data_IF_588941246564
#
_entry.id   IF_588941246564
#
_cell.length_a   1.000
_cell.length_b   1.000
_cell.length_c   1.000
_cell.angle_alpha   90.00
_cell.angle_beta   90.00
_cell.angle_gamma   90.00
#
_symmetry.space_group_name_H-M   'P 1'
#
loop_
_entity.id
_entity.type
_entity.pdbx_description
1 polymer ?
#
# COMPACT_ATOMS: atom_id res chain seq x y z
N UNK A 1 6.26 -14.57 4.65
CA UNK A 1 6.27 -13.44 3.56
C UNK A 1 5.08 -13.17 3.74
N UNK A 2 4.29 -11.89 3.92
CA UNK A 2 3.09 -11.18 3.44
C UNK A 2 2.95 -11.61 2.48
N UNK A 3 1.50 -12.17 2.09
CA UNK A 3 0.59 -12.58 1.22
C UNK A 3 -0.37 -11.51 0.47
N UNK A 4 -0.67 -10.30 1.45
CA UNK A 4 -1.58 -9.02 1.39
C UNK A 4 -1.72 -8.53 -0.25
N UNK A 5 -2.41 -8.21 -1.13
CA UNK A 5 -1.96 -7.87 -1.91
C UNK A 5 -2.32 -6.34 -1.54
N UNK A 6 -1.27 -5.85 -2.89
CA UNK A 6 -1.52 -4.01 -2.00
C UNK A 6 -2.68 -3.03 -2.20
N UNK A 7 -3.86 -3.53 -2.62
CA UNK A 7 -4.79 -2.42 -2.21
C UNK A 7 -5.15 -2.92 -0.66
N UNK A 8 -5.34 -4.34 -0.17
CA UNK A 8 -5.59 -4.66 0.92
C UNK A 8 -4.60 -3.86 1.82
N UNK A 9 -3.29 -4.13 1.68
CA UNK A 9 -2.02 -3.66 2.56
C UNK A 9 -2.38 -2.31 3.33
N UNK A 10 -2.44 -1.33 2.08
CA UNK A 10 -3.13 -0.17 1.99
C UNK A 10 -3.67 0.05 2.38
N UNK A 11 -5.01 -0.41 2.54
CA UNK A 11 -5.87 -0.08 3.31
C UNK A 11 -5.88 -0.48 4.91
N UNK A 12 -5.36 -1.32 5.33
CA UNK A 12 -4.99 -1.65 6.65
C UNK A 12 -3.99 -0.77 7.35
N UNK A 13 -2.75 -0.08 6.69
CA UNK A 13 -1.93 1.13 6.82
C UNK A 13 -1.62 2.22 6.65
N UNK A 14 -2.19 2.79 5.12
CA UNK A 14 -2.35 4.02 5.13
C UNK A 14 -3.11 5.12 5.95
N UNK A 15 -4.42 4.30 6.52
CA UNK A 15 -5.13 5.58 7.26
C UNK A 15 -4.76 5.84 8.89
N UNK A 16 -3.68 5.00 9.00
CA UNK A 16 -2.56 5.32 10.15
C UNK A 16 -1.18 6.19 10.21
N UNK A 17 -0.99 6.59 8.88
CA UNK A 17 0.04 7.27 8.92
C UNK A 17 -0.12 8.82 8.73
N UNK A 18 0.67 9.78 9.52
CA UNK A 18 0.44 10.89 9.50
C UNK A 18 -0.18 11.76 8.30
N UNK A 19 0.01 12.83 8.14
CA UNK A 19 0.20 13.75 7.02
C UNK A 19 1.45 13.70 6.81
N UNK A 20 1.68 13.71 5.70
CA UNK A 20 3.48 14.26 5.43
C UNK A 20 4.52 12.84 5.57
N UNK A 21 3.83 11.81 6.04
CA UNK A 21 4.50 10.68 6.24
C UNK A 21 4.37 9.70 5.31
N UNK A 22 5.19 8.99 5.43
CA UNK A 22 5.15 7.81 3.93
C UNK A 22 5.14 6.58 4.94
N UNK A 23 3.98 5.39 3.81
CA UNK A 23 3.98 4.15 3.80
C UNK A 23 5.00 3.53 2.89
N UNK A 24 5.74 2.79 3.18
CA UNK A 24 6.78 1.77 2.47
C UNK A 24 6.38 0.20 2.70
N UNK A 25 6.19 -0.38 1.66
CA UNK A 25 5.59 -1.70 1.59
C UNK A 25 6.81 -2.41 0.68
N UNK A 26 7.02 -3.71 1.34
CA UNK A 26 8.19 -4.25 0.79
C UNK A 26 7.29 -5.68 0.22
N UNK A 27 7.44 -5.66 -0.95
CA UNK A 27 6.78 -6.62 -1.58
C UNK A 27 7.51 -7.26 -2.91
N UNK A 28 7.13 -8.76 -3.21
CA UNK A 28 7.73 -9.50 -4.25
C UNK A 28 7.73 -9.23 -5.54
N UNK A 29 8.77 -9.68 -6.49
CA UNK A 29 8.68 -9.25 -7.63
C UNK A 29 7.32 -8.38 -8.81
N UNK A 30 6.39 -9.61 -8.39
CA UNK A 30 4.95 -9.47 -9.39
C UNK A 30 3.90 -7.95 -8.74
N UNK A 31 4.18 -7.53 -7.30
CA UNK A 31 3.61 -6.42 -6.70
C UNK A 31 4.36 -5.04 -7.13
N UNK A 32 3.16 -4.28 -8.02
CA UNK A 32 3.72 -2.85 -8.65
C UNK A 32 3.14 -2.09 -7.82
N UNK A 33 3.78 -0.82 -8.35
CA UNK A 33 2.90 0.43 -7.27
C UNK A 33 1.30 0.66 -8.11
N UNK A 34 1.32 0.31 -8.98
CA UNK A 34 0.13 0.76 -10.30
C UNK A 34 -1.28 -0.45 -9.43
N UNK A 35 -0.78 -0.93 -8.96
CA UNK A 35 -1.45 -1.85 -8.31
C UNK A 35 -2.29 -1.12 -6.86
N UNK A 36 -1.36 0.15 -6.05
CA UNK A 36 -1.98 0.06 -4.94
C UNK A 36 -2.71 2.02 -5.13
N UNK A 37 -2.31 2.50 -6.53
CA UNK A 37 -2.78 3.60 -6.99
C UNK A 37 -3.83 4.33 -6.56
N UNK A 38 -5.47 3.18 -6.47
CA UNK A 38 -6.87 3.90 -6.59
C UNK A 38 -6.73 3.89 -5.18
N UNK A 39 -5.88 2.72 -4.70
CA UNK A 39 -6.49 2.70 -3.15
C UNK A 39 -5.80 4.00 -2.13
N UNK A 40 -4.60 3.94 -2.72
CA UNK A 40 -3.87 5.00 -2.05
C UNK A 40 -4.45 6.79 -2.44
N UNK A 41 -5.25 6.67 -2.97
CA UNK A 41 -5.60 8.07 -3.74
C UNK A 41 -7.13 7.94 -2.72
N UNK A 42 -7.80 7.14 -2.68
CA UNK A 42 -8.97 6.93 -1.74
C UNK A 42 -8.73 7.41 -0.30
N UNK A 43 -7.59 6.70 0.10
CA UNK A 43 -7.03 6.82 1.71
C UNK A 43 -6.50 7.76 1.98
N UNK A 44 -6.23 8.83 0.83
CA UNK A 44 -5.76 10.12 0.93
C UNK A 44 -4.16 10.29 0.50
N UNK A 45 -3.68 9.16 0.09
CA UNK A 45 -2.10 8.96 -0.32
C UNK A 45 -1.81 8.99 -1.97
N UNK A 46 -0.77 8.71 -2.32
CA UNK A 46 0.24 9.20 -3.23
C UNK A 46 0.79 8.19 -3.46
N UNK A 47 0.90 6.91 -4.56
CA UNK A 47 2.09 6.69 -4.84
C UNK A 47 3.36 7.40 -5.62
N UNK A 48 4.68 7.86 -4.44
CA UNK A 48 5.65 8.42 -4.76
C UNK A 48 6.84 8.03 -5.21
N UNK A 49 7.13 6.45 -5.25
CA UNK A 49 8.35 5.77 -5.57
C UNK A 49 7.90 4.44 -5.87
N UNK A 50 8.47 3.73 -6.54
CA UNK A 50 8.64 2.00 -6.75
C UNK A 50 10.01 1.61 -7.31
N UNK A 51 10.84 1.11 -6.07
CA UNK A 51 12.44 0.93 -6.22
C UNK A 51 12.15 -0.59 -6.17
N UNK A 52 13.19 -1.54 -7.01
CA UNK A 52 13.27 -2.93 -7.10
C UNK A 52 14.85 -3.64 -6.94
N UNK A 53 14.73 -4.27 -6.14
CA UNK A 53 15.96 -4.66 -5.46
C UNK A 53 16.30 -6.44 -5.06
N UNK A 54 17.44 -7.00 -5.65
CA UNK A 54 17.64 -8.04 -5.28
C UNK A 54 18.53 -8.92 -4.45
N UNK A 55 17.86 -9.33 -3.76
CA UNK A 55 18.81 -9.74 -2.05
C UNK A 55 19.44 -11.14 -2.68
N UNK A 56 20.75 -11.28 -1.67
CA UNK A 56 21.55 -12.15 -2.01
C UNK A 56 21.24 -13.65 -1.99
N UNK A 57 19.98 -13.91 -1.28
CA UNK A 57 19.33 -14.85 -0.71
C UNK A 57 17.68 -15.18 -0.91
N UNK A 58 17.34 -14.49 -1.29
CA UNK A 58 15.88 -14.07 -0.96
C UNK A 58 14.78 -13.96 -2.43
N UNK A 59 15.91 -13.56 -3.46
CA UNK A 59 15.81 -13.01 -4.92
C UNK A 59 15.06 -11.33 -4.94
N UNK A 60 14.15 -11.01 -5.95
CA UNK A 60 13.49 -9.78 -6.38
C UNK A 60 12.79 -9.55 -5.47
N UNK A 61 12.57 -8.36 -5.18
CA UNK A 61 11.93 -7.40 -4.29
C UNK A 61 11.60 -6.01 -4.72
N UNK A 62 10.33 -5.45 -4.21
CA UNK A 62 9.91 -4.11 -4.73
C UNK A 62 9.84 -3.21 -3.54
N UNK A 63 10.20 -2.29 -3.32
CA UNK A 63 9.53 -1.30 -2.23
C UNK A 63 8.82 -0.14 -2.58
N UNK A 64 7.10 0.05 -2.18
CA UNK A 64 6.49 0.45 -2.71
C UNK A 64 6.01 1.66 -1.84
N UNK A 65 6.03 2.86 -2.01
CA UNK A 65 6.63 3.95 -1.36
C UNK A 65 5.11 4.76 -1.65
N UNK A 66 4.26 4.86 -0.64
CA UNK A 66 2.91 5.82 -0.83
C UNK A 66 2.91 7.14 0.27
N UNK A 67 2.70 8.25 -0.12
CA UNK A 67 3.06 9.52 0.48
C UNK A 67 1.61 9.77 1.13
N UNK A 68 1.32 10.21 2.75
CA UNK A 68 -0.13 10.56 3.08
C UNK A 68 -0.13 12.04 2.78
N UNK A 69 -0.99 12.26 1.90
CA UNK A 69 -1.05 14.04 0.94
C UNK A 69 -2.18 14.45 2.29
N UNK A 70 -3.29 13.87 2.40
CA UNK A 70 -4.78 14.26 3.61
C UNK A 70 -4.90 13.59 3.92
N UNK A 71 -5.99 13.83 4.51
CA UNK A 71 -6.71 12.48 5.90
C UNK A 71 -7.45 11.55 5.26
N UNK A 72 -7.08 10.53 5.41
CA UNK A 72 -7.81 9.85 4.92
C UNK A 72 -9.33 9.90 5.79
N UNK A 73 -10.51 9.97 4.56
CA UNK A 73 -11.88 9.83 4.97
C UNK A 73 -12.37 8.95 6.18
N UNK A 74 -13.15 8.96 7.29
CA UNK A 74 -13.50 8.58 8.03
C UNK A 74 -14.40 7.17 8.14
N UNK A 75 -14.40 7.16 6.86
CA UNK A 75 -15.39 5.69 6.43
C UNK A 75 -13.81 4.84 6.39
N UNK A 76 -12.69 4.85 6.56
CA UNK A 76 -11.82 3.82 6.24
C UNK A 76 -10.80 3.91 7.73
N UNK A 77 -9.87 2.72 8.08
CA UNK A 77 -10.02 1.36 7.11
C UNK A 77 -11.81 0.77 7.30
N UNK A 78 -12.17 -0.06 6.29
CA UNK A 78 -13.58 -0.35 6.28
C UNK A 78 -13.25 -1.65 7.61
N UNK A 79 -14.09 -2.55 7.86
CA UNK A 79 -13.98 -3.71 8.51
C UNK A 79 -13.14 -4.90 7.41
N UNK A 80 -12.69 -5.31 8.21
CA UNK A 80 -11.32 -6.59 8.00
C UNK A 80 -11.96 -7.58 7.12
N UNK A 81 -13.46 -7.88 7.13
CA UNK A 81 -13.90 -8.95 6.08
C UNK A 81 -14.38 -8.46 4.98
N UNK A 82 -14.70 -6.64 4.74
CA UNK A 82 -14.98 -5.88 3.36
C UNK A 82 -13.94 -5.90 3.09
N UNK A 83 -12.95 -5.61 3.53
CA UNK A 83 -11.73 -4.92 2.60
C UNK A 83 -10.70 -6.64 2.12
N UNK A 84 -11.03 -7.81 2.65
CA UNK A 84 -10.72 -8.34 2.15
C UNK A 84 -11.63 -9.27 0.93
N UNK A 85 -12.81 -9.29 1.12
CA UNK A 85 -13.58 -9.37 -0.23
C UNK A 85 -13.68 -8.14 -1.07
N UNK A 86 -13.28 -7.26 -1.12
CA UNK A 86 -14.26 -6.00 -1.86
C UNK A 86 -12.43 -5.26 -1.61
N UNK A 87 -11.55 -5.74 -2.39
CA UNK A 87 -10.19 -4.29 -1.74
C UNK A 87 -10.20 -3.49 -2.74
N UNK A 88 -9.56 -2.28 -2.55
CA UNK A 88 -9.87 -0.53 -3.25
C UNK A 88 -9.04 -0.75 -4.47
N UNK A 89 -9.64 -1.85 -5.22
CA UNK A 89 -8.52 -1.82 -7.05
C UNK A 89 -9.77 -0.84 -7.55
#
# INVERSE_FOLDING_TARGET
>A
MNKKMMPVLTEYCLPFVKNGGIFAAMKGPSETAAQAENAAKLLGGAVVGEEQYTLPTAGDRRIIRIEKVSATPKKYPRRSDKIKKQPLV
#
